data_IF_447153006434
#
_entry.id   IF_447153006434
#
_cell.length_a   1.000
_cell.length_b   1.000
_cell.length_c   1.000
_cell.angle_alpha   90.00
_cell.angle_beta   90.00
_cell.angle_gamma   90.00
#
_symmetry.space_group_name_H-M   'P 1'
#
loop_
_entity.id
_entity.type
_entity.pdbx_description
1 polymer ?
#
# COMPACT_ATOMS: atom_id res chain seq x y z
N UNK A 1 29.50 -17.03 76.44
CA UNK A 1 29.82 -15.66 75.27
C UNK A 1 29.98 -16.70 74.22
N UNK A 2 29.60 -15.83 72.87
CA UNK A 2 28.64 -16.20 71.98
C UNK A 2 29.61 -17.30 71.30
N UNK A 3 29.08 -18.29 70.80
CA UNK A 3 29.95 -19.19 69.59
C UNK A 3 29.04 -18.88 68.44
N UNK A 4 28.62 -17.91 67.79
CA UNK A 4 27.16 -17.50 67.22
C UNK A 4 28.35 -16.03 66.19
N UNK A 5 29.56 -15.51 65.80
CA UNK A 5 30.24 -14.72 65.23
C UNK A 5 30.59 -14.74 64.17
N UNK A 6 30.82 -15.44 63.93
CA UNK A 6 30.95 -15.60 61.91
C UNK A 6 30.09 -16.39 61.20
N UNK A 7 29.41 -15.69 60.90
CA UNK A 7 28.42 -16.03 59.59
C UNK A 7 28.55 -14.68 58.58
N UNK A 8 29.60 -14.41 58.29
CA UNK A 8 29.78 -13.59 57.35
C UNK A 8 28.67 -13.72 55.78
N UNK A 9 27.75 -12.94 56.30
CA UNK A 9 26.22 -12.87 55.09
C UNK A 9 27.28 -12.09 54.30
N UNK A 10 27.76 -12.25 53.35
CA UNK A 10 28.25 -11.92 52.01
C UNK A 10 26.90 -11.63 51.61
N UNK A 11 27.52 -9.69 51.49
CA UNK A 11 26.55 -8.65 50.69
C UNK A 11 25.69 -9.25 49.79
N UNK A 12 24.86 -9.25 49.28
CA UNK A 12 24.10 -10.09 48.12
C UNK A 12 24.65 -8.65 46.95
N UNK A 13 25.26 -9.57 45.90
CA UNK A 13 25.75 -9.08 44.85
C UNK A 13 24.36 -8.29 43.92
N UNK A 14 24.55 -6.77 44.08
CA UNK A 14 23.80 -6.28 43.00
C UNK A 14 23.91 -7.14 41.66
N UNK A 15 22.36 -7.49 41.83
CA UNK A 15 22.04 -8.31 40.43
C UNK A 15 21.79 -6.95 39.54
N UNK A 16 23.15 -7.01 38.10
CA UNK A 16 22.96 -6.55 36.94
C UNK A 16 21.82 -6.74 35.91
N UNK A 17 20.85 -6.02 36.35
CA UNK A 17 19.49 -6.56 35.71
C UNK A 17 19.56 -5.23 34.28
N UNK A 18 20.37 -4.35 34.21
CA UNK A 18 20.96 -3.63 32.63
C UNK A 18 21.25 -4.39 31.76
N UNK A 19 21.69 -5.86 31.78
CA UNK A 19 21.80 -6.74 30.28
C UNK A 19 20.55 -7.16 29.80
N UNK A 20 19.54 -7.95 30.88
CA UNK A 20 18.51 -8.30 30.19
C UNK A 20 17.47 -6.84 29.83
N UNK A 21 17.15 -5.70 30.28
CA UNK A 21 16.54 -4.19 30.22
C UNK A 21 17.26 -4.09 28.93
N UNK A 22 18.15 -4.03 28.39
CA UNK A 22 18.84 -3.33 27.15
C UNK A 22 18.59 -4.56 26.67
N UNK A 23 18.90 -5.81 26.15
CA UNK A 23 17.81 -6.68 25.63
C UNK A 23 16.23 -6.50 25.36
N UNK A 24 15.35 -6.81 26.14
CA UNK A 24 14.20 -6.11 25.91
C UNK A 24 13.84 -5.19 25.65
N UNK A 25 14.59 -3.91 25.51
CA UNK A 25 14.48 -2.09 24.55
C UNK A 25 14.93 -2.59 22.93
N UNK A 26 15.84 -3.10 23.04
CA UNK A 26 16.50 -3.64 21.86
C UNK A 26 15.52 -4.68 20.87
N UNK A 27 15.13 -5.27 21.81
CA UNK A 27 13.49 -6.17 21.07
C UNK A 27 12.78 -5.66 20.59
N UNK A 28 12.25 -4.43 21.12
CA UNK A 28 10.97 -3.67 21.45
C UNK A 28 10.89 -2.64 20.55
N UNK A 29 12.39 -2.02 20.24
CA UNK A 29 12.64 -1.19 19.13
C UNK A 29 12.75 -2.11 17.66
N UNK A 30 13.49 -2.84 18.04
CA UNK A 30 13.39 -4.23 16.65
C UNK A 30 11.89 -4.51 16.13
N UNK A 31 11.19 -4.95 17.40
CA UNK A 31 10.07 -5.49 16.78
C UNK A 31 8.67 -4.09 16.15
N UNK A 32 9.10 -3.16 17.30
CA UNK A 32 8.28 -1.72 17.12
C UNK A 32 8.29 -1.16 15.86
N UNK A 33 9.68 -0.76 15.35
CA UNK A 33 9.71 -0.85 14.25
C UNK A 33 9.41 -1.58 13.01
N UNK A 34 9.55 -2.56 12.84
CA UNK A 34 9.27 -3.52 11.74
C UNK A 34 7.59 -3.35 11.71
N UNK A 35 6.60 -3.38 13.22
CA UNK A 35 5.54 -3.54 13.06
C UNK A 35 4.83 -2.45 12.68
N UNK A 36 5.56 -1.06 12.78
CA UNK A 36 5.27 0.21 12.78
C UNK A 36 5.04 0.27 11.09
N UNK A 37 6.32 -0.05 10.42
CA UNK A 37 6.58 0.01 8.77
C UNK A 37 5.30 -0.63 8.24
N UNK A 38 5.61 -2.60 8.96
CA UNK A 38 4.14 -2.74 8.15
C UNK A 38 3.03 -2.08 8.18
N UNK A 39 2.54 -1.50 9.40
CA UNK A 39 1.15 -0.89 9.64
C UNK A 39 1.23 0.28 8.97
N UNK A 40 2.54 1.30 8.87
CA UNK A 40 2.37 2.34 7.81
C UNK A 40 2.36 2.15 6.53
N UNK A 41 2.43 1.25 6.22
CA UNK A 41 2.28 0.65 4.70
C UNK A 41 1.28 0.52 4.70
N UNK A 42 0.75 -0.67 5.23
CA UNK A 42 -1.00 -0.67 5.21
C UNK A 42 -1.98 0.70 5.42
N UNK A 43 -1.48 1.33 6.24
CA UNK A 43 -2.28 2.54 6.39
C UNK A 43 -2.40 3.35 5.18
N UNK A 44 -0.96 3.57 4.52
CA UNK A 44 -1.04 4.23 3.29
C UNK A 44 -2.46 3.93 2.00
N UNK A 45 -2.01 2.60 1.97
CA UNK A 45 -2.73 2.04 0.92
C UNK A 45 -4.68 1.67 1.23
N UNK A 46 -4.60 1.73 2.64
CA UNK A 46 -6.12 1.87 2.75
C UNK A 46 -6.75 3.47 2.47
N UNK A 47 -5.71 3.84 3.20
CA UNK A 47 -6.15 5.54 2.74
C UNK A 47 -5.85 5.98 1.41
N UNK A 48 -5.71 5.29 0.67
CA UNK A 48 -5.34 5.47 -1.13
C UNK A 48 -6.99 5.14 -1.20
N UNK A 49 -6.91 4.08 -0.91
CA UNK A 49 -8.47 2.88 -1.53
C UNK A 49 -9.35 3.72 -0.65
N UNK A 50 -9.36 4.37 0.17
CA UNK A 50 -10.53 5.41 1.00
C UNK A 50 -10.80 6.42 -0.01
N UNK A 51 -10.05 6.99 -0.28
CA UNK A 51 -9.57 8.73 -1.47
C UNK A 51 -10.62 8.11 -2.72
N UNK A 52 -9.58 7.00 -3.39
CA UNK A 52 -10.15 6.36 -4.74
C UNK A 52 -11.89 6.19 -5.00
N UNK A 53 -12.27 5.24 -3.28
CA UNK A 53 -13.59 4.83 -3.57
C UNK A 53 -14.50 6.30 -3.27
N UNK A 54 -14.24 7.24 -2.64
CA UNK A 54 -15.04 8.61 -2.83
C UNK A 54 -15.11 9.13 -4.27
N UNK A 55 -14.02 9.58 -4.80
CA UNK A 55 -13.57 9.81 -6.42
C UNK A 55 -14.63 9.34 -7.12
N UNK A 56 -14.62 7.53 -6.81
CA UNK A 56 -15.68 7.08 -7.50
C UNK A 56 -16.99 7.61 -7.77
N UNK A 57 -17.17 7.22 -6.21
CA UNK A 57 -18.54 7.68 -5.40
C UNK A 57 -19.37 8.84 -5.84
N UNK A 58 -18.31 9.58 -6.11
CA UNK A 58 -18.63 11.42 -6.65
C UNK A 58 -19.06 11.52 -7.83
N UNK A 59 -17.89 10.79 -9.03
CA UNK A 59 -18.22 10.59 -10.08
C UNK A 59 -19.55 10.11 -10.46
N UNK A 60 -19.72 8.61 -9.74
CA UNK A 60 -21.08 7.95 -10.12
C UNK A 60 -22.61 8.97 -9.88
N UNK A 61 -22.52 9.78 -8.47
CA UNK A 61 -22.93 10.76 -8.65
C UNK A 61 -23.52 12.43 -9.17
N UNK A 62 -22.02 12.40 -10.11
CA UNK A 62 -22.34 13.94 -10.88
C UNK A 62 -22.06 13.52 -12.57
N UNK A 63 -21.86 12.38 -12.49
CA UNK A 63 -21.64 11.77 -14.27
C UNK A 63 -20.64 12.65 -14.75
N UNK A 64 -19.65 13.12 -14.42
CA UNK A 64 -18.66 13.78 -14.61
C UNK A 64 -17.08 13.23 -15.20
N UNK A 65 -17.33 12.10 -15.14
CA UNK A 65 -15.82 11.16 -15.03
C UNK A 65 -15.23 11.01 -16.70
N UNK A 66 -14.00 10.97 -17.36
CA UNK A 66 -13.46 10.35 -18.64
C UNK A 66 -12.61 9.41 -18.50
N UNK A 67 -12.68 8.32 -19.12
CA UNK A 67 -11.89 7.76 -19.31
C UNK A 67 -10.57 7.71 -20.74
N UNK A 68 -9.66 7.84 -20.39
CA UNK A 68 -8.63 7.62 -21.75
C UNK A 68 -7.83 6.66 -22.10
N UNK A 69 -8.32 5.46 -22.93
CA UNK A 69 -7.01 4.40 -22.94
C UNK A 69 -6.23 4.93 -24.13
N UNK A 70 -4.92 4.42 -24.15
CA UNK A 70 -4.00 4.93 -25.27
C UNK A 70 -4.51 6.22 -25.99
N UNK A 71 -4.50 7.39 -25.02
CA UNK A 71 -4.73 8.55 -25.47
C UNK A 71 -5.61 9.30 -26.29
N UNK A 72 -7.07 8.01 -26.93
CA UNK A 72 -8.14 8.75 -26.93
C UNK A 72 -9.09 8.07 -26.01
N UNK A 73 -10.46 9.23 -25.74
CA UNK A 73 -11.12 8.95 -24.83
C UNK A 73 -12.31 8.05 -25.50
N UNK A 74 -12.35 6.90 -24.23
CA UNK A 74 -13.05 5.37 -24.60
C UNK A 74 -14.60 5.24 -23.08
N UNK A 75 -15.29 5.78 -24.33
CA UNK A 75 -16.77 4.93 -23.19
C UNK A 75 -16.71 3.63 -22.65
N UNK A 76 -16.70 4.37 -21.09
CA UNK A 76 -16.64 3.39 -20.08
C UNK A 76 -17.61 3.70 -19.04
N UNK A 77 -18.57 2.05 -18.53
CA UNK A 77 -19.50 2.52 -18.00
C UNK A 77 -18.85 2.42 -16.19
N UNK A 78 -19.60 3.59 -15.86
CA UNK A 78 -19.39 3.69 -14.09
C UNK A 78 -19.55 2.13 -13.23
N UNK A 79 -20.20 1.37 -13.91
CA UNK A 79 -20.30 0.07 -13.04
C UNK A 79 -18.97 -0.66 -13.40
N UNK A 80 -18.24 -0.56 -14.61
CA UNK A 80 -17.15 -0.96 -15.29
C UNK A 80 -15.85 -0.16 -14.04
N UNK A 81 -15.80 0.90 -13.84
CA UNK A 81 -14.96 1.30 -13.03
C UNK A 81 -15.52 0.92 -11.50
N UNK A 82 -16.48 0.86 -10.68
CA UNK A 82 -16.63 0.14 -9.71
C UNK A 82 -16.38 -0.96 -9.43
N UNK A 83 -16.32 -2.07 -10.62
CA UNK A 83 -15.74 -3.14 -10.40
C UNK A 83 -14.05 -3.11 -10.68
N UNK A 84 -13.37 -2.16 -11.66
CA UNK A 84 -12.15 -2.05 -11.42
C UNK A 84 -11.64 -1.81 -9.97
N UNK A 85 -12.22 -0.64 -9.30
CA UNK A 85 -12.15 -0.51 -7.95
C UNK A 85 -11.92 -1.36 -7.04
N UNK A 86 -13.30 -2.65 -7.06
CA UNK A 86 -13.40 -3.72 -6.54
C UNK A 86 -12.19 -4.51 -6.37
N UNK A 87 -11.54 -4.76 -8.10
CA UNK A 87 -10.39 -5.52 -8.16
C UNK A 87 -9.26 -4.83 -7.52
N UNK A 88 -9.17 -3.78 -7.76
CA UNK A 88 -7.90 -3.55 -7.16
C UNK A 88 -8.04 -3.05 -5.63
N UNK A 89 -9.06 -3.23 -4.56
CA UNK A 89 -9.13 -3.17 -3.22
C UNK A 89 -8.62 -5.16 -3.06
N UNK A 90 -9.46 -5.41 -3.75
CA UNK A 90 -9.15 -7.36 -3.09
C UNK A 90 -7.67 -7.36 -3.71
N UNK A 91 -6.87 -7.14 -4.97
CA UNK A 91 -5.47 -7.25 -4.91
C UNK A 91 -4.76 -6.85 -3.64
N UNK A 92 -5.05 -5.84 -2.98
CA UNK A 92 -4.75 -5.33 -1.92
C UNK A 92 -3.40 -4.74 -1.75
N UNK A 93 -2.17 -4.26 -1.25
CA UNK A 93 -1.09 -3.65 -1.54
C UNK A 93 -0.18 -4.37 -2.14
N UNK A 94 0.20 -3.49 -2.99
CA UNK A 94 1.47 -4.43 -4.27
C UNK A 94 2.58 -3.88 -3.71
N UNK A 95 3.50 -3.69 -4.52
CA UNK A 95 4.99 -2.83 -4.33
C UNK A 95 4.62 -1.26 -4.75
N UNK A 96 4.83 -0.96 -3.93
CA UNK A 96 5.28 0.62 -4.52
C UNK A 96 6.82 0.69 -4.84
N UNK A 97 6.50 1.50 -5.69
CA UNK A 97 7.40 2.45 -7.06
C UNK A 97 6.91 3.76 -7.26
N UNK A 98 8.01 4.59 -7.91
CA UNK A 98 8.02 5.26 -8.98
C UNK A 98 6.95 4.99 -10.11
N UNK A 99 6.16 6.38 -10.31
CA UNK A 99 5.59 5.48 -11.90
C UNK A 99 6.57 5.75 -13.08
N UNK A 100 6.22 5.20 -13.99
CA UNK A 100 6.68 5.25 -15.11
C UNK A 100 6.96 6.26 -16.13
N UNK A 101 8.11 6.53 -16.58
CA UNK A 101 8.07 7.96 -17.43
C UNK A 101 7.32 8.11 -18.60
N UNK A 102 7.24 6.50 -19.20
CA UNK A 102 5.91 6.48 -20.45
C UNK A 102 4.51 7.01 -20.13
N UNK A 103 4.04 7.32 -21.27
CA UNK A 103 2.80 7.82 -20.96
C UNK A 103 1.91 6.68 -20.28
N UNK A 104 0.92 6.43 -19.32
CA UNK A 104 0.09 5.58 -18.40
C UNK A 104 -0.82 4.94 -20.27
N UNK A 105 -1.19 3.83 -20.05
CA UNK A 105 -2.32 3.10 -20.49
C UNK A 105 -3.63 3.76 -20.85
N UNK A 106 -3.54 3.82 -19.48
CA UNK A 106 -4.86 4.12 -19.17
C UNK A 106 -4.84 5.73 -17.96
N UNK A 107 -6.05 6.09 -18.49
CA UNK A 107 -6.20 7.65 -17.30
C UNK A 107 -7.48 8.15 -17.32
N UNK A 108 -8.02 7.72 -16.00
CA UNK A 108 -9.58 8.03 -15.42
C UNK A 108 -9.24 9.22 -14.85
N UNK A 109 -10.07 10.45 -15.24
CA UNK A 109 -10.43 11.67 -14.40
C UNK A 109 -11.59 11.74 -13.68
N UNK A 110 -12.03 11.23 -12.68
CA UNK A 110 -12.90 11.22 -11.77
C UNK A 110 -13.68 12.89 -11.84
N UNK A 111 -13.53 13.70 -12.22
CA UNK A 111 -13.91 15.39 -12.33
C UNK A 111 -14.01 16.10 -11.21
N UNK A 112 -13.42 15.30 -9.95
CA UNK A 112 -13.39 16.12 -8.79
C UNK A 112 -12.23 16.63 -8.49
N UNK A 113 -11.06 16.64 -9.27
CA UNK A 113 -9.47 16.68 -9.66
C UNK A 113 -9.07 15.72 -9.19
N UNK A 114 -9.52 14.55 -8.90
CA UNK A 114 -8.86 13.24 -9.17
C UNK A 114 -8.20 12.41 -10.13
N UNK A 115 -7.14 11.96 -10.18
CA UNK A 115 -7.32 11.05 -11.63
C UNK A 115 -6.28 9.59 -11.23
N UNK A 116 -7.02 8.71 -12.06
CA UNK A 116 -6.07 7.32 -11.88
C UNK A 116 -5.73 6.88 -13.33
N UNK A 117 -4.03 6.55 -12.97
CA UNK A 117 -3.63 6.64 -13.96
C UNK A 117 -2.89 5.05 -13.95
N UNK A 118 -3.03 4.26 -15.31
CA UNK A 118 -2.61 2.59 -15.37
C UNK A 118 -1.54 2.85 -16.16
N UNK A 119 -0.65 1.95 -15.94
CA UNK A 119 0.46 1.41 -17.17
C UNK A 119 0.41 -0.19 -16.91
N UNK A 120 1.11 -0.61 -18.23
CA UNK A 120 1.32 -2.19 -17.95
C UNK A 120 3.35 -2.00 -17.81
N UNK A 121 3.43 -2.86 -16.33
CA UNK A 121 4.74 -2.87 -16.17
C UNK A 121 5.29 -4.32 -16.41
N UNK A 122 6.86 -4.46 -16.37
CA UNK A 122 7.33 -5.59 -15.93
C UNK A 122 7.44 -5.41 -14.58
N UNK A 123 7.06 -6.63 -13.45
CA UNK A 123 6.96 -6.85 -12.41
C UNK A 123 8.49 -7.38 -11.70
N UNK A 124 8.61 -6.81 -10.78
CA UNK A 124 9.78 -7.49 -10.17
C UNK A 124 9.54 -8.54 -8.95
N UNK A 125 10.28 -10.08 -9.46
CA UNK A 125 9.89 -11.57 -8.86
C UNK A 125 8.61 -11.44 -8.52
N UNK A 126 7.85 -11.59 -9.42
CA UNK A 126 6.27 -12.09 -9.26
C UNK A 126 6.26 -13.46 -8.49
N UNK A 127 5.06 -13.18 -7.48
CA UNK A 127 4.85 -14.91 -7.11
C UNK A 127 4.15 -15.26 -7.80
N UNK A 128 3.82 -15.03 -9.09
CA UNK A 128 2.99 -16.01 -10.42
C UNK A 128 3.70 -16.18 -11.46
N UNK A 129 2.96 -16.88 -12.20
CA UNK A 129 3.92 -17.41 -13.70
C UNK A 129 4.12 -16.28 -14.50
N UNK A 130 3.15 -15.12 -14.68
CA UNK A 130 3.18 -13.57 -15.35
C UNK A 130 4.35 -12.96 -14.98
N UNK A 131 4.96 -12.34 -16.05
CA UNK A 131 5.94 -11.20 -15.57
C UNK A 131 5.80 -9.92 -15.85
N UNK A 132 4.27 -9.31 -16.25
CA UNK A 132 3.60 -8.17 -16.25
C UNK A 132 2.90 -7.89 -15.57
N UNK A 133 2.36 -7.02 -14.94
CA UNK A 133 1.06 -6.41 -14.60
C UNK A 133 0.55 -4.85 -14.26
N UNK A 134 -0.35 -4.51 -13.46
CA UNK A 134 -0.53 -3.10 -13.90
C UNK A 134 0.29 -2.58 -12.89
N UNK A 135 0.36 -1.28 -13.21
CA UNK A 135 0.79 -0.11 -11.90
C UNK A 135 -0.06 0.89 -11.94
N UNK A 136 -0.51 1.11 -10.97
CA UNK A 136 -1.70 2.02 -10.58
C UNK A 136 -1.13 3.63 -9.70
N UNK A 137 -1.27 4.39 -10.08
CA UNK A 137 -0.91 5.98 -9.62
C UNK A 137 -2.84 6.34 -9.59
N UNK A 138 -2.73 6.73 -8.17
CA UNK A 138 -3.78 7.89 -7.87
C UNK A 138 -2.91 8.91 -7.55
N UNK A 139 -3.98 9.82 -8.08
CA UNK A 139 -3.65 11.48 -7.45
C UNK A 139 -4.56 12.07 -7.10
N UNK A 140 -4.51 12.71 -5.49
CA UNK A 140 -5.69 13.08 -5.14
C UNK A 140 -5.85 14.65 -6.19
N UNK A 141 -7.16 15.34 -5.59
CA UNK A 141 -7.45 16.75 -6.01
C UNK A 141 -6.02 17.65 -5.63
N UNK A 142 -5.25 17.44 -4.70
CA UNK A 142 -4.58 18.16 -3.70
C UNK A 142 -3.22 17.94 -4.81
N UNK A 143 -2.78 16.96 -5.28
CA UNK A 143 -1.62 16.49 -6.32
C UNK A 143 -1.35 15.28 -5.19
N UNK A 144 -1.41 14.96 -4.33
CA UNK A 144 -0.70 14.01 -3.44
C UNK A 144 -1.06 12.84 -4.14
N UNK A 145 0.06 11.94 -4.18
CA UNK A 145 0.37 10.63 -5.19
C UNK A 145 0.50 8.98 -4.58
N UNK A 146 -0.52 8.09 -4.78
CA UNK A 146 -0.07 6.93 -4.21
C UNK A 146 0.39 5.70 -5.44
N UNK A 147 1.39 5.09 -5.29
CA UNK A 147 1.83 4.44 -6.70
C UNK A 147 2.18 2.87 -6.11
N UNK A 148 2.09 1.90 -7.02
CA UNK A 148 2.40 0.57 -6.92
C UNK A 148 2.16 0.04 -8.24
N UNK A 149 3.10 -1.45 -8.13
CA UNK A 149 2.80 -2.48 -9.04
C UNK A 149 2.34 -3.48 -8.28
N UNK A 150 1.28 -4.63 -8.42
CA UNK A 150 1.08 -5.44 -8.17
C UNK A 150 0.90 -6.73 -8.74
N UNK A 151 1.40 -7.87 -8.48
CA UNK A 151 1.32 -9.22 -9.50
C UNK A 151 -0.11 -10.19 -9.09
N UNK A 152 -0.69 -9.79 -7.92
CA UNK A 152 -2.17 -10.10 -7.44
C UNK A 152 -3.54 -9.97 -8.60
N UNK A 153 -3.04 -8.69 -9.49
CA UNK A 153 -4.14 -8.68 -10.44
C UNK A 153 -3.55 -8.72 -11.82
N UNK A 154 -3.91 -9.67 -12.50
CA UNK A 154 -3.88 -9.63 -13.93
C UNK A 154 -3.90 -8.54 -15.20
N UNK A 155 -3.39 -8.17 -15.61
CA UNK A 155 -3.53 -7.71 -16.73
C UNK A 155 -4.23 -7.32 -17.77
N UNK A 156 -4.51 -8.34 -18.05
CA UNK A 156 -6.03 -8.63 -19.27
C UNK A 156 -7.60 -8.53 -17.93
N UNK A 157 -7.42 -8.57 -16.77
CA UNK A 157 -8.32 -8.29 -16.11
C UNK A 157 -8.80 -6.34 -16.22
N UNK A 158 -7.75 -5.76 -16.38
CA UNK A 158 -8.04 -4.41 -16.28
C UNK A 158 -8.41 -4.03 -17.29
N UNK A 159 -7.80 -4.35 -18.86
CA UNK A 159 -8.09 -4.03 -19.66
C UNK A 159 -9.69 -4.18 -20.07
N UNK A 160 -9.85 -5.75 -20.05
CA UNK A 160 -11.27 -5.77 -20.31
C UNK A 160 -12.33 -4.77 -19.35
N UNK A 161 -11.98 -4.27 -18.22
CA UNK A 161 -13.03 -3.48 -17.53
C UNK A 161 -13.02 -2.16 -18.40
N UNK A 162 -11.70 -1.85 -19.82
CA UNK A 162 -11.49 -0.43 -19.99
C UNK A 162 -12.12 -0.46 -21.31
N UNK A 163 -12.89 -0.93 -21.59
CA UNK A 163 -13.21 -1.45 -22.96
C UNK A 163 -12.66 -1.79 -24.12
N UNK A 164 -11.89 -2.72 -23.83
CA UNK A 164 -10.86 -3.61 -24.83
C UNK A 164 -10.26 -5.11 -24.92
#
# INVERSE_FOLDING_TARGET
MGLYDSVDRGKPKPKRLTGPIALCCALFLLFGGLTYWACHYQFRFHAFISDLTDSTRDARSTETFRVTVNGSETDVSIDDLSDLLYLIDKAGAGRTAAAPEEMPYAVIDYGDGSTLEIWKVELVNPSNDWTEGPFFRYTDAKGKSYGYDTDQLRWESVVRLLGE
#
